data_IF_048908213869
#
_entry.id   IF_048908213869
#
_cell.length_a   1.000
_cell.length_b   1.000
_cell.length_c   1.000
_cell.angle_alpha   90.00
_cell.angle_beta   90.00
_cell.angle_gamma   90.00
#
_symmetry.space_group_name_H-M   'P 1'
#
loop_
_entity.id
_entity.type
_entity.pdbx_description
1 polymer ?
#
# COMPACT_ATOMS: atom_id res chain seq x y z
N UNK A 1 20.72 17.51 -19.36
CA UNK A 1 20.02 17.54 -17.86
C UNK A 1 21.38 18.00 -16.98
N UNK A 2 20.80 19.01 -15.98
CA UNK A 2 22.02 19.27 -15.33
C UNK A 2 21.58 19.02 -13.47
N UNK A 3 22.49 19.64 -12.71
CA UNK A 3 22.42 19.69 -11.08
C UNK A 3 23.30 20.68 -11.05
N UNK A 4 23.11 21.22 -9.49
CA UNK A 4 23.87 22.70 -9.41
C UNK A 4 23.88 22.39 -7.67
N UNK A 5 24.78 22.48 -7.04
CA UNK A 5 24.97 22.36 -5.71
C UNK A 5 25.82 23.53 -5.07
N UNK A 6 25.32 24.32 -4.29
CA UNK A 6 25.75 25.41 -3.77
C UNK A 6 25.58 25.40 -1.88
N UNK A 7 26.88 26.06 -1.64
CA UNK A 7 27.07 25.88 -0.52
C UNK A 7 26.88 27.18 0.73
N UNK A 8 25.78 28.08 1.66
CA UNK A 8 25.51 28.88 1.96
C UNK A 8 26.15 29.00 3.84
N UNK A 9 27.30 30.14 3.73
CA UNK A 9 27.79 29.97 5.07
C UNK A 9 27.28 31.36 6.19
N UNK A 10 26.72 30.80 7.03
CA UNK A 10 26.61 32.23 7.76
C UNK A 10 27.71 32.04 9.30
N UNK A 11 28.40 33.37 9.04
CA UNK A 11 28.97 33.62 10.11
C UNK A 11 29.31 35.08 10.41
N UNK A 12 30.07 35.37 11.68
CA UNK A 12 30.06 36.59 12.37
C UNK A 12 30.01 37.74 10.90
N UNK A 13 30.77 37.68 10.13
CA UNK A 13 31.14 39.08 8.80
C UNK A 13 30.14 38.70 7.94
N UNK A 14 28.99 37.79 8.12
CA UNK A 14 28.14 38.07 6.82
C UNK A 14 27.83 36.37 6.47
N UNK A 15 27.09 36.48 5.23
CA UNK A 15 26.84 35.42 4.41
C UNK A 15 27.31 35.07 3.42
N UNK A 16 27.74 33.75 3.25
CA UNK A 16 28.29 33.82 1.50
C UNK A 16 27.46 32.92 0.70
N UNK A 17 27.98 32.51 -0.26
CA UNK A 17 26.97 31.72 -1.34
C UNK A 17 28.35 31.19 -1.57
N UNK A 18 28.54 29.95 -2.16
CA UNK A 18 30.10 28.95 -3.28
C UNK A 18 29.14 28.37 -3.92
N UNK A 19 29.43 28.01 -5.07
CA UNK A 19 29.50 26.70 -5.90
C UNK A 19 30.46 26.25 -5.55
N UNK A 20 29.26 24.51 -5.06
CA UNK A 20 30.47 23.39 -4.65
C UNK A 20 30.91 22.65 -5.73
N UNK A 21 29.63 22.49 -6.97
CA UNK A 21 29.88 21.50 -7.93
C UNK A 21 28.54 21.30 -8.73
N UNK A 22 28.90 20.89 -9.97
CA UNK A 22 27.78 20.94 -10.57
C UNK A 22 27.52 19.06 -11.69
N UNK A 23 26.64 19.05 -11.97
CA UNK A 23 26.90 17.53 -12.52
C UNK A 23 25.79 17.97 -14.40
N UNK A 24 26.34 17.75 -15.51
CA UNK A 24 25.59 17.58 -16.61
C UNK A 24 25.46 15.50 -17.01
N UNK A 25 24.48 16.13 -17.62
CA UNK A 25 24.17 14.50 -18.43
C UNK A 25 23.51 14.75 -19.60
N UNK A 26 23.84 14.46 -21.04
CA UNK A 26 23.22 13.80 -22.03
C UNK A 26 22.41 13.79 -21.75
N UNK A 27 21.09 14.31 -22.91
CA UNK A 27 19.98 13.41 -23.19
C UNK A 27 20.41 11.38 -23.19
N UNK A 28 19.45 10.68 -22.71
CA UNK A 28 19.34 9.96 -23.59
C UNK A 28 18.71 9.51 -24.65
N UNK A 29 19.25 7.80 -25.10
CA UNK A 29 19.57 7.49 -26.73
C UNK A 29 17.45 7.40 -26.63
N UNK A 30 17.46 6.73 -26.06
CA UNK A 30 15.46 6.29 -25.52
C UNK A 30 15.01 7.52 -25.79
N UNK A 31 14.00 8.17 -26.44
CA UNK A 31 13.41 9.34 -26.42
C UNK A 31 12.37 9.18 -24.83
N UNK A 32 12.32 10.44 -24.21
CA UNK A 32 12.00 10.26 -23.01
C UNK A 32 10.92 11.63 -23.00
N UNK A 33 9.60 11.86 -22.63
CA UNK A 33 8.90 13.17 -22.00
C UNK A 33 10.11 14.02 -21.92
N UNK A 34 9.92 15.21 -22.06
CA UNK A 34 10.27 16.58 -21.06
C UNK A 34 9.95 15.82 -20.05
N UNK A 35 8.85 15.82 -19.22
CA UNK A 35 8.84 16.01 -17.09
C UNK A 35 9.51 14.33 -16.69
N UNK A 36 10.09 13.23 -17.92
CA UNK A 36 10.52 12.66 -17.47
C UNK A 36 12.26 12.48 -17.43
N UNK A 37 12.61 13.94 -18.13
CA UNK A 37 14.01 14.35 -18.32
C UNK A 37 14.17 14.96 -17.09
N UNK A 38 13.43 15.98 -16.25
CA UNK A 38 13.46 16.81 -15.37
C UNK A 38 12.99 16.10 -14.56
N UNK A 39 12.33 15.20 -14.20
CA UNK A 39 12.78 13.92 -12.73
C UNK A 39 13.98 13.49 -12.83
N UNK A 40 14.34 13.02 -14.18
CA UNK A 40 15.78 12.49 -14.00
C UNK A 40 17.07 13.37 -13.58
N UNK A 41 16.84 14.68 -13.91
CA UNK A 41 17.56 16.01 -13.64
C UNK A 41 17.25 16.19 -11.80
N UNK A 42 16.18 15.92 -11.63
CA UNK A 42 16.06 15.94 -9.88
C UNK A 42 16.83 14.77 -9.19
N UNK A 43 16.82 13.20 -9.99
CA UNK A 43 17.35 12.48 -9.10
C UNK A 43 18.90 12.46 -9.65
N UNK A 44 19.68 12.89 -10.50
CA UNK A 44 20.96 13.46 -10.59
C UNK A 44 21.10 14.52 -9.51
N UNK A 45 20.38 14.90 -9.03
CA UNK A 45 20.53 16.58 -8.09
C UNK A 45 20.49 15.49 -6.85
N UNK A 46 19.63 14.59 -6.71
CA UNK A 46 19.69 14.14 -5.32
C UNK A 46 21.10 13.12 -4.72
N UNK A 47 21.44 12.28 -6.34
CA UNK A 47 22.51 11.71 -6.13
C UNK A 47 23.91 12.02 -5.54
N UNK A 48 23.75 13.56 -5.80
CA UNK A 48 24.76 14.38 -6.44
C UNK A 48 24.85 15.18 -4.78
N UNK A 49 23.24 15.08 -4.31
CA UNK A 49 23.71 15.67 -2.56
C UNK A 49 24.02 14.66 -1.60
N UNK A 50 23.85 13.15 -2.34
CA UNK A 50 24.35 12.30 -1.22
C UNK A 50 25.97 12.07 -1.26
N UNK A 51 26.50 12.48 -2.95
CA UNK A 51 28.18 12.57 -2.91
C UNK A 51 28.70 13.64 -2.12
N UNK A 52 28.13 14.61 -1.92
CA UNK A 52 28.45 15.91 -1.26
C UNK A 52 28.53 15.89 -0.05
N UNK A 53 27.42 15.38 0.66
CA UNK A 53 27.28 14.84 1.96
C UNK A 53 28.13 14.18 2.45
N UNK A 54 28.21 13.40 1.99
CA UNK A 54 29.14 11.82 2.31
C UNK A 54 30.88 12.58 1.99
N UNK A 55 31.15 12.98 1.54
CA UNK A 55 32.28 13.92 0.50
C UNK A 55 32.93 15.22 1.88
N UNK A 56 31.97 16.12 1.86
CA UNK A 56 32.19 17.01 2.57
C UNK A 56 32.36 17.06 4.09
N UNK A 57 31.48 16.10 4.32
CA UNK A 57 31.38 15.45 5.75
C UNK A 57 31.13 17.18 7.08
N UNK A 58 30.22 17.80 6.57
CA UNK A 58 29.76 19.40 7.03
C UNK A 58 28.81 18.94 7.74
N UNK A 59 28.69 19.65 9.30
CA UNK A 59 27.37 20.08 9.91
C UNK A 59 26.28 20.89 9.11
N UNK A 60 25.59 20.39 8.43
CA UNK A 60 24.62 20.97 7.40
C UNK A 60 23.31 21.66 8.08
N UNK A 61 23.25 22.58 8.56
CA UNK A 61 21.66 23.03 9.10
C UNK A 61 20.30 22.44 8.29
N UNK A 62 20.63 22.89 7.32
CA UNK A 62 19.34 22.56 6.15
C UNK A 62 19.93 21.66 4.84
N UNK A 63 19.27 21.18 4.23
CA UNK A 63 19.16 20.89 2.66
C UNK A 63 17.66 21.26 2.18
N UNK A 64 18.14 22.40 0.84
CA UNK A 64 16.79 22.08 0.43
C UNK A 64 17.22 22.30 -1.32
N UNK A 65 16.44 21.71 -2.17
CA UNK A 65 16.40 21.26 -3.27
C UNK A 65 15.21 21.71 -4.59
N UNK A 66 15.97 22.28 -5.40
CA UNK A 66 15.14 23.15 -6.14
C UNK A 66 14.23 22.28 -7.62
N UNK A 67 13.54 22.81 -7.80
CA UNK A 67 13.42 22.49 -9.22
C UNK A 67 11.91 23.62 -10.30
N UNK A 68 12.23 23.63 -11.24
CA UNK A 68 11.18 24.60 -11.87
C UNK A 68 9.94 23.76 -12.98
N UNK A 69 10.40 22.42 -12.40
CA UNK A 69 9.24 22.10 -12.89
C UNK A 69 8.10 21.40 -11.93
N UNK A 70 6.97 22.03 -12.27
CA UNK A 70 6.02 21.88 -10.73
C UNK A 70 5.39 20.37 -10.83
N UNK A 71 5.52 19.85 -12.47
CA UNK A 71 5.20 18.65 -13.05
C UNK A 71 6.09 17.15 -11.75
N UNK A 72 7.48 17.84 -12.20
CA UNK A 72 8.62 17.17 -11.02
C UNK A 72 8.23 16.93 -9.54
N UNK A 73 8.09 18.16 -9.09
CA UNK A 73 7.64 18.51 -7.82
C UNK A 73 6.55 17.56 -7.20
N UNK A 74 5.27 17.98 -7.90
CA UNK A 74 4.46 16.98 -8.12
C UNK A 74 4.42 15.61 -7.62
N UNK A 75 5.47 14.89 -8.37
CA UNK A 75 5.90 13.81 -8.64
C UNK A 75 6.78 13.78 -7.03
N UNK A 76 7.32 14.61 -6.81
CA UNK A 76 8.32 13.90 -5.83
C UNK A 76 7.61 14.04 -3.97
N UNK A 77 6.51 14.83 -4.26
CA UNK A 77 5.83 15.38 -3.30
C UNK A 77 4.53 14.33 -3.05
N UNK A 78 4.35 13.53 -4.26
CA UNK A 78 3.37 12.72 -3.87
C UNK A 78 4.23 11.18 -3.53
N UNK A 79 3.24 10.61 -3.29
CA UNK A 79 3.94 9.17 -2.66
C UNK A 79 3.75 8.46 -3.91
N UNK A 80 4.94 7.54 -4.26
CA UNK A 80 5.43 6.52 -5.39
C UNK A 80 4.71 5.67 -6.13
N UNK A 81 3.66 5.18 -5.54
CA UNK A 81 2.97 4.03 -5.58
C UNK A 81 1.60 4.54 -6.22
N UNK A 82 1.47 6.23 -6.27
CA UNK A 82 0.63 6.93 -7.47
C UNK A 82 0.59 6.68 -8.78
N UNK A 83 2.49 6.83 -9.06
CA UNK A 83 2.53 6.37 -10.36
C UNK A 83 3.02 5.20 -11.32
N UNK A 84 2.91 4.98 -12.64
CA UNK A 84 3.74 4.41 -13.32
C UNK A 84 5.30 4.13 -13.23
N UNK A 85 5.76 2.61 -13.60
CA UNK A 85 6.72 2.34 -13.17
C UNK A 85 7.99 2.72 -13.17
N UNK A 86 8.02 4.00 -14.44
CA UNK A 86 9.17 4.85 -14.59
C UNK A 86 9.64 5.61 -13.43
N UNK A 87 8.31 6.43 -13.18
CA UNK A 87 8.18 7.80 -12.35
C UNK A 87 8.26 7.08 -10.90
N UNK A 88 7.22 6.21 -10.58
CA UNK A 88 7.79 5.52 -9.36
C UNK A 88 8.81 4.95 -8.86
N UNK A 89 9.58 4.37 -9.70
CA UNK A 89 11.11 4.10 -9.18
C UNK A 89 12.04 5.12 -9.41
N UNK A 90 11.81 6.05 -9.96
CA UNK A 90 12.37 7.56 -9.49
C UNK A 90 12.43 8.18 -8.32
N UNK A 91 10.85 8.54 -8.05
CA UNK A 91 10.68 9.36 -7.29
C UNK A 91 10.69 8.16 -5.97
N UNK A 92 10.63 6.93 -5.74
CA UNK A 92 11.00 6.07 -4.96
C UNK A 92 12.69 6.48 -4.26
N UNK A 93 13.75 6.59 -5.17
CA UNK A 93 15.10 6.85 -5.21
C UNK A 93 15.22 8.23 -4.89
N UNK A 94 14.26 8.95 -5.08
CA UNK A 94 14.59 10.66 -4.58
C UNK A 94 14.27 10.62 -3.29
N UNK A 95 12.68 10.10 -3.05
CA UNK A 95 12.31 10.05 -2.04
C UNK A 95 13.79 9.71 -0.21
N UNK A 96 14.08 8.32 -0.86
CA UNK A 96 14.71 7.54 0.17
C UNK A 96 16.03 8.28 -0.17
N UNK A 97 16.89 8.92 -1.18
CA UNK A 97 17.73 9.85 -0.98
C UNK A 97 17.72 11.22 -0.33
N UNK A 98 16.53 11.55 -0.37
CA UNK A 98 16.46 13.35 0.20
C UNK A 98 15.19 13.20 1.24
N UNK A 99 15.62 12.03 1.85
CA UNK A 99 14.30 12.21 3.00
C UNK A 99 14.57 12.85 4.22
N UNK A 100 15.77 13.87 3.99
CA UNK A 100 16.34 15.15 5.47
C UNK A 100 16.49 16.11 4.65
N UNK A 101 15.89 16.66 3.21
CA UNK A 101 15.95 17.55 2.64
C UNK A 101 14.49 17.80 2.02
N UNK A 102 14.32 19.08 1.68
CA UNK A 102 13.34 19.77 1.43
C UNK A 102 13.17 19.96 -0.12
N UNK A 103 12.32 19.82 -0.98
CA UNK A 103 11.78 20.03 -1.83
C UNK A 103 10.90 21.18 -2.46
N UNK A 104 11.61 22.32 -3.26
CA UNK A 104 10.85 23.21 -3.61
C UNK A 104 11.12 23.92 -4.74
N UNK A 105 9.72 24.78 -5.42
CA UNK A 105 10.03 25.67 -7.10
C UNK A 105 10.61 26.49 -6.99
N UNK A 106 11.29 26.44 -7.84
CA UNK A 106 11.73 27.89 -7.98
C UNK A 106 11.85 27.89 -9.68
N UNK A 107 11.42 29.59 -10.00
CA UNK A 107 11.11 30.05 -11.49
C UNK A 107 12.27 29.90 -12.46
N UNK A 108 12.33 29.28 -13.67
CA UNK A 108 13.07 28.78 -14.51
C UNK A 108 13.95 30.10 -14.89
N UNK A 109 14.09 31.01 -14.80
CA UNK A 109 14.69 32.38 -14.92
C UNK A 109 15.39 32.58 -13.73
N UNK A 110 15.54 31.92 -12.60
CA UNK A 110 16.49 31.69 -11.54
C UNK A 110 16.95 30.37 -11.22
N UNK A 111 16.90 29.61 -11.87
CA UNK A 111 17.58 27.78 -12.22
C UNK A 111 18.64 28.30 -12.48
N UNK A 112 20.02 27.98 -12.08
CA UNK A 112 21.73 28.14 -12.24
C UNK A 112 21.34 26.49 -13.33
N UNK A 113 21.15 25.46 -13.29
CA UNK A 113 21.17 24.59 -13.15
C UNK A 113 20.96 24.59 -15.05
N UNK A 114 19.64 25.57 -15.50
CA UNK A 114 19.53 25.73 -16.74
C UNK A 114 20.52 26.38 -18.03
N UNK A 115 21.83 27.08 -17.40
CA UNK A 115 22.69 27.23 -17.49
C UNK A 115 24.13 26.55 -18.13
N UNK A 116 23.86 25.62 -17.38
CA UNK A 116 24.55 23.99 -17.88
C UNK A 116 23.76 23.11 -18.65
N UNK A 117 22.57 23.27 -18.76
CA UNK A 117 21.69 22.40 -20.24
C UNK A 117 21.56 22.76 -20.91
N UNK A 118 21.37 24.11 -20.99
CA UNK A 118 21.25 24.39 -22.15
C UNK A 118 22.60 25.21 -23.24
N UNK A 119 23.48 25.33 -22.33
CA UNK A 119 24.81 25.54 -22.94
C UNK A 119 25.04 26.89 -22.63
N UNK A 120 26.29 27.66 -22.69
CA UNK A 120 26.56 28.82 -22.45
C UNK A 120 28.11 29.02 -22.99
N UNK A 121 28.49 30.16 -24.00
CA UNK A 121 29.86 30.33 -24.26
C UNK A 121 30.79 30.72 -23.18
N UNK A 122 31.84 30.65 -23.29
CA UNK A 122 32.69 30.87 -22.14
C UNK A 122 33.25 32.39 -21.49
N UNK A 123 32.62 33.63 -22.64
CA UNK A 123 32.98 34.58 -22.24
C UNK A 123 31.22 35.20 -21.20
N UNK A 124 30.31 34.43 -21.79
CA UNK A 124 28.92 34.32 -20.91
C UNK A 124 28.92 34.31 -19.59
N UNK A 125 29.88 32.53 -19.62
CA UNK A 125 30.09 32.62 -18.33
C UNK A 125 30.83 33.13 -17.19
N UNK A 126 32.35 33.41 -17.38
CA UNK A 126 32.33 34.25 -16.71
C UNK A 126 31.67 35.02 -15.79
N UNK A 127 30.87 35.90 -16.26
CA UNK A 127 30.02 36.97 -16.14
C UNK A 127 28.53 36.72 -15.46
N UNK A 128 28.30 35.77 -15.70
CA UNK A 128 26.75 34.93 -15.10
C UNK A 128 26.98 35.00 -13.88
N UNK A 129 26.34 35.84 -12.79
CA UNK A 129 25.74 35.65 -11.21
C UNK A 129 25.20 34.49 -11.21
N UNK A 130 24.11 34.11 -11.66
CA UNK A 130 23.19 33.02 -11.45
C UNK A 130 23.95 31.57 -11.02
N UNK A 131 24.74 31.55 -12.12
CA UNK A 131 25.83 30.51 -12.42
C UNK A 131 26.57 30.26 -10.61
N UNK A 132 27.75 31.30 -11.03
CA UNK A 132 28.58 31.39 -9.93
C UNK A 132 28.00 31.58 -8.53
N UNK A 133 27.06 32.77 -8.37
CA UNK A 133 26.64 32.61 -6.44
C UNK A 133 25.11 32.59 -6.51
N UNK A 134 24.72 31.81 -7.64
CA UNK A 134 23.04 31.12 -7.52
C UNK A 134 22.15 32.78 -7.51
N UNK A 135 20.77 32.04 -6.89
CA UNK A 135 19.86 33.63 -7.14
C UNK A 135 19.83 34.31 -5.79
N UNK A 136 20.24 35.40 -5.36
CA UNK A 136 20.09 36.26 -4.54
C UNK A 136 19.14 36.26 -3.09
N UNK A 137 17.94 35.83 -3.40
CA UNK A 137 17.01 35.02 -2.68
C UNK A 137 17.60 33.90 -1.67
N UNK A 138 18.28 33.32 -2.63
CA UNK A 138 18.39 32.15 -1.41
C UNK A 138 18.91 32.24 0.01
N UNK A 139 19.30 34.03 0.05
CA UNK A 139 20.12 34.06 1.64
C UNK A 139 18.68 34.46 2.50
N UNK A 140 17.88 35.11 1.97
CA UNK A 140 16.63 35.33 2.54
C UNK A 140 15.60 34.28 2.85
N UNK A 141 15.14 33.60 3.32
CA UNK A 141 14.04 33.30 3.77
C UNK A 141 12.43 33.36 3.36
N UNK A 142 12.83 34.46 4.04
CA UNK A 142 11.12 35.36 3.43
C UNK A 142 11.13 36.06 2.05
N UNK A 143 12.40 36.21 1.24
CA UNK A 143 12.37 36.74 -0.45
C UNK A 143 11.95 35.12 -1.09
N UNK A 144 12.30 33.80 -0.76
CA UNK A 144 12.12 32.94 -1.57
C UNK A 144 10.70 32.98 -2.50
N UNK A 145 10.34 31.93 -3.67
CA UNK A 145 9.55 31.73 -4.44
C UNK A 145 8.65 31.16 -3.67
N UNK A 146 7.20 31.69 -4.31
CA UNK A 146 5.82 30.93 -3.76
C UNK A 146 5.78 30.04 -4.59
N UNK A 147 5.05 28.91 -3.60
CA UNK A 147 5.16 27.60 -4.18
C UNK A 147 3.59 27.59 -4.28
N UNK A 148 3.58 26.98 -5.97
CA UNK A 148 2.56 26.42 -6.69
C UNK A 148 1.28 26.04 -5.76
N UNK A 149 0.49 26.03 -6.05
CA UNK A 149 -0.84 24.33 -5.59
C UNK A 149 -0.19 23.49 -6.89
N UNK A 150 -0.16 22.44 -5.88
CA UNK A 150 -0.14 21.19 -6.33
C UNK A 150 -0.95 20.76 -7.13
N UNK A 151 -1.20 20.54 -8.28
CA UNK A 151 -2.71 19.92 -9.30
C UNK A 151 -2.48 18.53 -9.58
N UNK A 152 -3.44 18.01 -9.56
CA UNK A 152 -2.74 16.18 -9.77
C UNK A 152 -3.48 16.36 -11.40
N UNK A 153 -4.41 17.40 -11.89
CA UNK A 153 -4.29 17.31 -13.67
C UNK A 153 -3.42 17.60 -14.11
N UNK A 154 -1.95 17.87 -13.91
CA UNK A 154 -0.98 18.33 -14.70
C UNK A 154 -0.32 16.68 -14.46
N UNK A 155 -0.75 15.84 -14.09
CA UNK A 155 -0.02 14.49 -13.38
C UNK A 155 -0.94 13.14 -14.08
N UNK A 156 -1.80 13.50 -14.41
CA UNK A 156 -3.10 12.42 -15.18
C UNK A 156 -2.42 10.93 -16.25
N UNK A 157 -1.39 11.68 -16.90
CA UNK A 157 -0.91 10.64 -17.70
C UNK A 157 -0.13 9.84 -17.45
N UNK A 158 0.94 10.18 -16.34
CA UNK A 158 1.58 9.02 -15.54
C UNK A 158 1.40 9.02 -14.28
N UNK A 159 -0.45 9.06 -13.60
CA UNK A 159 -0.89 8.35 -12.83
C UNK A 159 -0.93 6.98 -13.21
N UNK A 160 -1.04 5.89 -12.20
CA UNK A 160 -1.39 4.55 -12.28
C UNK A 160 -3.01 4.70 -12.19
N UNK A 161 -3.86 3.89 -13.14
CA UNK A 161 -5.26 3.75 -12.75
C UNK A 161 -5.39 3.31 -11.60
N UNK A 162 -5.99 4.00 -10.77
CA UNK A 162 -6.54 3.49 -9.15
C UNK A 162 -6.89 2.21 -9.64
N UNK A 163 -6.58 1.12 -9.08
CA UNK A 163 -6.99 -0.17 -8.78
C UNK A 163 -7.70 0.00 -7.67
N UNK A 164 -8.53 0.39 -6.97
CA UNK A 164 -9.08 0.77 -5.95
C UNK A 164 -9.86 -0.88 -5.43
N UNK A 165 -8.34 -0.92 -4.34
CA UNK A 165 -8.85 -2.93 -4.05
C UNK A 165 -9.44 -2.05 -2.72
N UNK A 166 -11.09 -2.20 -3.28
CA UNK A 166 -11.80 -2.27 -1.62
C UNK A 166 -11.74 -3.55 -1.32
N UNK A 167 -10.48 -3.95 -0.10
CA UNK A 167 -10.76 -4.69 0.66
C UNK A 167 -12.18 -4.06 1.73
N UNK A 168 -13.50 -4.62 1.15
CA UNK A 168 -14.30 -4.59 1.97
C UNK A 168 -14.41 -5.90 2.94
N UNK A 169 -13.51 -5.81 4.39
CA UNK A 169 -13.79 -6.61 5.85
C UNK A 169 -14.98 -6.73 5.73
N UNK A 170 -15.87 -7.74 5.42
CA UNK A 170 -17.49 -8.26 5.38
C UNK A 170 -17.37 -8.83 6.31
N UNK A 171 -17.33 -8.05 8.01
CA UNK A 171 -17.77 -8.70 8.75
C UNK A 171 -19.54 -9.85 8.55
N UNK A 172 -18.99 -11.03 8.68
CA UNK A 172 -19.95 -11.58 8.55
C UNK A 172 -20.76 -11.45 9.20
N UNK A 173 -22.43 -11.13 8.36
CA UNK A 173 -23.41 -10.54 9.82
C UNK A 173 -23.78 -12.09 10.44
N UNK A 174 -23.28 -12.59 10.98
CA UNK A 174 -23.89 -13.98 12.03
C UNK A 174 -25.50 -12.98 12.21
N UNK A 175 -26.59 -13.89 11.84
CA UNK A 175 -28.13 -13.29 12.26
C UNK A 175 -27.33 -13.36 14.13
N UNK A 176 -26.73 -13.74 14.98
CA UNK A 176 -26.60 -14.19 16.12
C UNK A 176 -25.65 -13.83 17.06
N UNK A 177 -25.59 -12.84 17.33
CA UNK A 177 -24.58 -11.88 18.58
C UNK A 177 -23.91 -12.57 19.32
N UNK A 178 -24.30 -13.64 19.35
CA UNK A 178 -24.51 -15.07 20.72
C UNK A 178 -22.65 -15.50 20.72
N UNK A 179 -22.60 -15.44 19.55
CA UNK A 179 -20.88 -15.69 18.69
C UNK A 179 -20.08 -14.53 19.47
N UNK A 180 -20.59 -13.49 19.46
CA UNK A 180 -19.00 -12.88 20.56
C UNK A 180 -19.18 -12.29 22.21
N UNK A 181 -19.96 -13.30 22.64
CA UNK A 181 -20.06 -12.92 24.56
C UNK A 181 -19.71 -13.69 24.91
N UNK A 182 -19.05 -14.61 23.92
CA UNK A 182 -18.32 -15.84 25.05
C UNK A 182 -16.79 -15.78 24.28
N UNK A 183 -15.93 -16.01 25.39
CA UNK A 183 -14.22 -16.11 25.14
C UNK A 183 -13.89 -17.40 24.63
N UNK A 184 -15.05 -18.62 24.85
CA UNK A 184 -14.17 -19.99 24.61
C UNK A 184 -15.80 -20.69 23.76
N UNK A 185 -15.06 -21.45 23.35
CA UNK A 185 -16.14 -22.14 22.48
C UNK A 185 -16.77 -23.06 23.29
N UNK A 186 -16.50 -24.22 24.07
CA UNK A 186 -16.88 -24.77 25.17
C UNK A 186 -18.38 -24.07 25.77
N UNK A 187 -18.13 -22.99 26.42
CA UNK A 187 -19.02 -21.92 26.64
C UNK A 187 -20.42 -21.83 25.98
N UNK A 188 -19.74 -21.25 24.97
CA UNK A 188 -20.69 -21.00 23.76
C UNK A 188 -21.81 -22.35 23.44
N UNK A 189 -20.84 -23.63 23.20
CA UNK A 189 -21.91 -24.38 22.85
C UNK A 189 -22.65 -24.88 24.22
N UNK A 190 -22.25 -24.76 25.37
CA UNK A 190 -23.17 -25.07 26.54
C UNK A 190 -24.24 -24.15 26.89
N UNK A 191 -24.28 -23.06 26.79
CA UNK A 191 -25.47 -22.25 26.50
C UNK A 191 -26.20 -22.04 25.35
N UNK A 192 -25.73 -22.53 24.29
CA UNK A 192 -26.62 -22.72 22.82
C UNK A 192 -27.24 -24.32 23.13
N UNK A 193 -26.90 -25.41 23.37
CA UNK A 193 -27.45 -26.66 23.80
C UNK A 193 -28.48 -26.38 25.15
N UNK A 194 -27.84 -24.94 26.17
CA UNK A 194 -29.14 -25.08 27.11
C UNK A 194 -30.23 -24.13 26.36
N UNK A 195 -30.09 -23.57 25.67
CA UNK A 195 -31.40 -22.64 24.77
C UNK A 195 -31.89 -23.80 24.33
N UNK A 196 -31.20 -24.71 23.37
CA UNK A 196 -32.01 -25.20 22.61
C UNK A 196 -33.11 -26.57 23.32
N UNK A 197 -32.07 -27.01 24.80
CA UNK A 197 -32.99 -27.66 25.73
C UNK A 197 -34.40 -27.04 26.19
N UNK A 198 -33.97 -25.96 26.45
CA UNK A 198 -35.83 -25.17 27.08
C UNK A 198 -36.38 -25.17 25.63
N UNK A 199 -36.21 -24.48 24.55
CA UNK A 199 -37.15 -24.41 23.25
C UNK A 199 -37.74 -25.99 22.79
N UNK A 200 -37.08 -26.76 23.22
CA UNK A 200 -37.74 -28.36 23.33
C UNK A 200 -38.69 -28.77 24.25
N UNK A 201 -38.77 -27.86 25.57
CA UNK A 201 -39.63 -28.08 26.27
C UNK A 201 -41.10 -27.06 25.92
N UNK A 202 -40.98 -25.89 25.36
CA UNK A 202 -42.11 -25.33 25.12
C UNK A 202 -43.00 -25.63 23.67
N UNK A 203 -42.11 -27.05 23.10
CA UNK A 203 -42.78 -27.35 21.93
C UNK A 203 -44.28 -28.06 22.10
N UNK A 204 -44.80 -27.96 21.23
CA UNK A 204 -46.04 -28.83 21.66
C UNK A 204 -46.05 -30.44 21.13
N UNK A 205 -45.13 -31.23 20.53
CA UNK A 205 -44.42 -32.44 20.76
C UNK A 205 -43.66 -32.64 21.91
N UNK A 206 -43.32 -33.22 22.81
CA UNK A 206 -42.88 -33.89 23.49
C UNK A 206 -41.59 -34.45 22.88
N UNK A 207 -40.61 -33.96 22.43
CA UNK A 207 -39.02 -34.68 22.58
C UNK A 207 -38.59 -35.72 23.74
N UNK A 208 -38.51 -36.77 23.92
CA UNK A 208 -37.45 -36.87 24.64
C UNK A 208 -36.37 -35.95 25.20
N UNK A 209 -36.17 -35.46 26.70
CA UNK A 209 -35.25 -34.65 27.10
C UNK A 209 -33.87 -35.29 26.00
N UNK A 210 -33.01 -34.52 25.69
CA UNK A 210 -31.72 -34.85 25.01
C UNK A 210 -30.71 -35.48 26.30
N UNK A 211 -29.50 -35.85 26.22
CA UNK A 211 -28.64 -36.44 26.52
C UNK A 211 -28.02 -34.96 26.78
N UNK A 212 -27.00 -34.71 27.81
CA UNK A 212 -26.12 -33.79 27.36
C UNK A 212 -24.97 -33.82 26.13
N UNK A 213 -24.97 -34.70 26.18
CA UNK A 213 -23.89 -35.22 25.01
C UNK A 213 -24.51 -34.54 23.60
N UNK A 214 -25.48 -35.26 23.25
CA UNK A 214 -26.30 -35.16 22.01
C UNK A 214 -26.78 -33.80 21.83
N UNK A 215 -26.91 -32.95 23.48
CA UNK A 215 -27.21 -31.48 22.92
C UNK A 215 -26.09 -30.71 22.86
N UNK A 216 -24.95 -30.93 23.20
CA UNK A 216 -24.10 -30.21 22.86
C UNK A 216 -23.32 -30.68 21.69
N UNK A 217 -23.40 -31.69 20.72
CA UNK A 217 -23.45 -32.04 19.48
C UNK A 217 -24.70 -31.32 18.43
N UNK A 218 -25.36 -30.86 18.60
CA UNK A 218 -26.77 -30.32 18.32
C UNK A 218 -26.05 -28.62 18.00
N UNK A 219 -25.65 -28.30 19.25
CA UNK A 219 -25.15 -26.94 19.25
C UNK A 219 -23.55 -26.95 18.84
N UNK A 220 -23.14 -27.61 18.51
CA UNK A 220 -21.78 -27.89 17.42
C UNK A 220 -22.28 -27.92 16.44
N UNK A 221 -23.17 -28.59 15.53
CA UNK A 221 -23.55 -28.92 14.30
C UNK A 221 -24.05 -27.62 13.94
N UNK A 222 -24.56 -27.06 14.62
CA UNK A 222 -25.68 -25.45 14.37
C UNK A 222 -24.60 -24.28 14.29
N UNK A 223 -23.33 -24.14 15.30
CA UNK A 223 -22.51 -23.16 14.78
C UNK A 223 -21.73 -23.55 13.87
N UNK A 224 -21.23 -24.59 13.16
CA UNK A 224 -20.51 -24.82 11.67
C UNK A 224 -21.35 -24.64 10.73
N UNK A 225 -22.84 -24.84 10.81
CA UNK A 225 -23.80 -24.06 9.91
C UNK A 225 -23.34 -22.93 9.70
N UNK A 226 -23.81 -22.36 10.78
CA UNK A 226 -24.21 -20.70 10.76
C UNK A 226 -22.50 -20.07 10.80
N UNK A 227 -21.35 -20.27 10.30
CA UNK A 227 -20.22 -20.39 10.27
C UNK A 227 -20.00 -20.94 8.40
N UNK A 228 -20.64 -21.47 8.42
CA UNK A 228 -20.61 -22.24 6.73
C UNK A 228 -21.24 -21.27 6.29
N UNK A 229 -22.37 -20.50 6.26
CA UNK A 229 -23.41 -19.60 6.06
C UNK A 229 -23.01 -18.63 5.36
N UNK A 230 -22.24 -18.36 6.83
CA UNK A 230 -21.64 -16.49 6.85
C UNK A 230 -20.47 -16.68 5.73
N UNK A 231 -19.78 -17.59 5.41
CA UNK A 231 -18.28 -18.14 5.12
C UNK A 231 -18.77 -18.27 3.03
N UNK A 232 -19.29 -19.05 3.20
CA UNK A 232 -19.25 -20.12 1.92
C UNK A 232 -21.19 -20.01 1.25
N UNK A 233 -21.23 -18.92 1.31
CA UNK A 233 -22.63 -18.90 0.98
C UNK A 233 -22.67 -18.53 -0.65
N UNK A 234 -22.03 -18.41 -1.36
CA UNK A 234 -21.71 -18.81 -2.74
C UNK A 234 -21.96 -20.31 -3.17
N UNK A 235 -21.20 -20.98 -2.20
CA UNK A 235 -20.44 -22.52 -2.46
C UNK A 235 -21.59 -23.19 -1.81
N UNK A 236 -21.98 -22.82 -0.93
CA UNK A 236 -23.23 -23.73 -0.61
C UNK A 236 -24.84 -23.67 -1.78
N UNK A 237 -24.66 -22.68 -2.33
CA UNK A 237 -25.75 -22.17 -3.18
C UNK A 237 -24.79 -23.42 -4.31
N UNK A 238 -23.75 -23.03 -4.92
CA UNK A 238 -23.46 -24.18 -6.21
C UNK A 238 -23.59 -25.53 -5.79
N UNK A 239 -23.37 -26.07 -4.50
CA UNK A 239 -23.47 -27.64 -4.17
C UNK A 239 -24.47 -28.33 -3.91
N UNK A 240 -25.65 -26.93 -3.41
CA UNK A 240 -26.90 -27.68 -3.24
C UNK A 240 -27.73 -27.79 -4.97
N UNK A 241 -26.91 -26.98 -5.72
CA UNK A 241 -27.34 -26.70 -6.74
C UNK A 241 -27.11 -27.86 -7.85
N UNK A 242 -26.57 -29.08 -7.28
CA UNK A 242 -25.02 -29.48 -7.77
C UNK A 242 -24.33 -29.38 -9.02
N UNK A 243 -23.97 -27.67 -9.03
CA UNK A 243 -23.41 -27.69 -9.63
C UNK A 243 -21.84 -27.52 -9.40
N UNK A 244 -21.08 -27.72 -10.76
CA UNK A 244 -19.50 -27.89 -10.49
C UNK A 244 -19.05 -26.16 -10.21
N UNK A 245 -18.40 -26.12 -8.92
CA UNK A 245 -17.55 -25.00 -9.12
C UNK A 245 -16.05 -25.25 -9.77
N UNK A 246 -15.96 -24.04 -10.63
CA UNK A 246 -14.04 -23.71 -11.04
C UNK A 246 -13.54 -25.01 -10.60
N UNK A 247 -12.71 -25.83 -11.28
CA UNK A 247 -11.51 -26.45 -11.37
C UNK A 247 -10.32 -26.24 -10.15
N UNK A 248 -9.79 -25.10 -10.41
CA UNK A 248 -9.05 -24.67 -9.71
C UNK A 248 -9.77 -24.11 -8.21
N UNK A 249 -10.52 -23.82 -8.07
CA UNK A 249 -11.37 -23.46 -6.40
C UNK A 249 -11.18 -24.20 -5.67
N UNK A 250 -10.73 -24.28 -4.43
CA UNK A 250 -10.40 -24.69 -3.47
C UNK A 250 -11.21 -25.90 -3.02
N UNK A 251 -12.72 -25.76 -3.03
CA UNK A 251 -13.51 -26.54 -2.53
C UNK A 251 -13.82 -28.00 -3.83
N UNK A 252 -13.19 -27.45 -5.40
CA UNK A 252 -13.38 -28.77 -6.26
C UNK A 252 -12.50 -29.59 -6.01
N UNK A 253 -11.09 -29.14 -5.44
CA UNK A 253 -9.45 -29.59 -4.91
C UNK A 253 -9.56 -30.82 -3.91
N UNK A 254 -10.67 -30.26 -3.10
CA UNK A 254 -11.35 -31.13 -1.94
C UNK A 254 -12.54 -32.30 -1.96
N UNK A 255 -12.61 -31.65 -3.18
CA UNK A 255 -13.94 -32.65 -3.60
C UNK A 255 -15.03 -32.21 -2.44
N UNK A 256 -15.45 -31.07 -2.29
CA UNK A 256 -16.42 -30.81 -1.49
C UNK A 256 -18.22 -31.37 -1.34
N UNK A 257 -18.90 -32.01 -0.47
CA UNK A 257 -20.44 -32.52 -0.42
C UNK A 257 -20.52 -31.63 0.51
N UNK A 258 -21.91 -32.03 0.97
CA UNK A 258 -23.15 -31.23 1.61
C UNK A 258 -23.30 -33.08 2.11
N UNK A 259 -22.95 -32.74 3.57
CA UNK A 259 -23.71 -34.34 4.39
C UNK A 259 -25.26 -33.97 4.36
N UNK A 260 -25.80 -35.36 5.52
CA UNK A 260 -27.05 -35.55 5.75
C UNK A 260 -27.53 -34.24 6.86
N UNK A 261 -26.59 -33.86 7.31
CA UNK A 261 -26.79 -32.87 8.36
C UNK A 261 -27.08 -31.64 7.93
N UNK A 262 -26.45 -31.52 6.84
CA UNK A 262 -26.12 -30.10 5.81
C UNK A 262 -24.69 -29.11 5.98
N UNK A 263 -24.40 -29.74 6.33
CA UNK A 263 -22.73 -29.42 6.53
C UNK A 263 -21.69 -29.77 5.72
N UNK A 264 -21.00 -28.97 4.84
CA UNK A 264 -19.79 -28.86 3.91
C UNK A 264 -19.20 -29.46 4.47
N UNK A 265 -18.39 -31.17 3.90
CA UNK A 265 -16.87 -31.55 4.30
C UNK A 265 -16.36 -31.95 3.20
N UNK A 266 -15.54 -32.57 3.69
CA UNK A 266 -14.12 -32.33 2.90
C UNK A 266 -14.43 -34.17 2.19
N UNK A 267 -14.13 -34.07 0.57
CA UNK A 267 -14.48 -35.70 0.00
C UNK A 267 -13.11 -36.21 -0.17
N UNK A 268 -12.81 -37.74 -0.39
CA UNK A 268 -11.65 -38.04 -1.13
C UNK A 268 -11.28 -38.76 -0.22
N UNK A 269 -9.74 -38.90 -0.46
CA UNK A 269 -8.38 -39.51 0.38
C UNK A 269 -8.92 -40.85 1.05
N UNK A 270 -9.74 -39.98 2.73
CA UNK A 270 -9.94 -41.03 3.46
C UNK A 270 -11.13 -42.12 3.59
N UNK A 271 -11.68 -42.34 2.24
CA UNK A 271 -12.77 -43.01 2.34
C UNK A 271 -12.55 -44.43 2.43
N UNK A 272 -11.84 -45.05 2.41
CA UNK A 272 -10.89 -46.27 2.68
C UNK A 272 -10.21 -46.74 4.41
N UNK A 273 -10.67 -45.71 4.66
CA UNK A 273 -9.85 -46.01 6.00
C UNK A 273 -10.62 -46.28 7.56
N UNK A 274 -10.25 -46.64 7.92
CA UNK A 274 -11.01 -47.32 9.19
C UNK A 274 -11.64 -46.21 10.49
N UNK A 275 -12.07 -44.84 9.85
CA UNK A 275 -12.01 -43.92 10.87
C UNK A 275 -13.40 -43.71 10.99
N UNK A 276 -13.86 -43.09 11.80
CA UNK A 276 -15.06 -42.85 12.59
C UNK A 276 -15.33 -41.72 11.37
N UNK A 277 -17.09 -41.17 10.40
CA UNK A 277 -17.60 -40.45 9.33
C UNK A 277 -16.63 -39.28 9.89
N UNK A 278 -16.87 -38.65 10.96
CA UNK A 278 -16.15 -37.34 11.33
C UNK A 278 -14.80 -37.16 11.01
N UNK A 279 -14.18 -38.27 11.22
CA UNK A 279 -12.42 -38.35 10.85
C UNK A 279 -12.24 -38.87 9.50
N UNK A 280 -13.48 -39.07 8.72
CA UNK A 280 -12.85 -39.63 7.04
C UNK A 280 -13.27 -38.26 6.45
N UNK A 281 -14.64 -37.27 7.15
CA UNK A 281 -14.95 -36.11 6.62
C UNK A 281 -14.86 -34.92 7.18
N UNK A 282 -14.08 -34.38 7.33
CA UNK A 282 -13.62 -32.99 7.97
C UNK A 282 -14.74 -31.84 7.45
N UNK A 283 -15.37 -31.42 8.64
CA UNK A 283 -16.06 -30.21 8.23
C UNK A 283 -15.52 -28.87 8.10
N UNK A 284 -15.83 -28.31 6.39
CA UNK A 284 -14.82 -27.16 6.25
C UNK A 284 -15.12 -25.53 7.00
N UNK A 285 -14.19 -25.58 6.96
CA UNK A 285 -14.50 -24.04 8.44
C UNK A 285 -13.63 -22.67 7.32
N UNK A 286 -13.96 -21.62 7.57
CA UNK A 286 -12.74 -20.58 7.04
C UNK A 286 -11.26 -20.59 7.37
N UNK A 287 -10.14 -20.26 7.00
CA UNK A 287 -9.28 -20.53 7.43
C UNK A 287 -8.81 -19.54 8.23
N UNK A 288 -9.56 -18.47 8.69
CA UNK A 288 -9.11 -17.29 9.73
C UNK A 288 -10.36 -17.55 11.20
N UNK A 289 -10.02 -18.41 12.21
CA UNK A 289 -9.86 -17.69 13.45
C UNK A 289 -9.70 -19.44 14.35
N UNK A 290 -8.47 -19.28 14.20
CA UNK A 290 -7.17 -19.80 15.21
C UNK A 290 -7.25 -18.78 16.15
N UNK A 291 -8.56 -18.99 17.09
CA UNK A 291 -7.67 -18.94 18.59
C UNK A 291 -7.67 -19.78 19.23
#
# INVERSE_FOLDING_TARGET
MAAVVFITVHGSNGTTISLVCSKTKVAPLKRLTIPRLELTAALLLSRLMQYVQATLKLNVTATHLWTDSVVTLTWIKSHASRWKDFVRNRVSQIQKLTANAHWKYVPGTSNPADCASRGLITAQLQSHSLWWTGPPWILTPEAWPSQPALSDELSTHEARPGIALHAAASQPDYHWDLIYRYSTLNKLLKITALCFKFISLLGKRRRRPLDLHSALEEARFFWIKATQAAYFTHEIKMLTANSRLPTAHAFSRLTAYIDAQGIIRVGGRLNQSALDQDNKHHSMLPRHFST
#
